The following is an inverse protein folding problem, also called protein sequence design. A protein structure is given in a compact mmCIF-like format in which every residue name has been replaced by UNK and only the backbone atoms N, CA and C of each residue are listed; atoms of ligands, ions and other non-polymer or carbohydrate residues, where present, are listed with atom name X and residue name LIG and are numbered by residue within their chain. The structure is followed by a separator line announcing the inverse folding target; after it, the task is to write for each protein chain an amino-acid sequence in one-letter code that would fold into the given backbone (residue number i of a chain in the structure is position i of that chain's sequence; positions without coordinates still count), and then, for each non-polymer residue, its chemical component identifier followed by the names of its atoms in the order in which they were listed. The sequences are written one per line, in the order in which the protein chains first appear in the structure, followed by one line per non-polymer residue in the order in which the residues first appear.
data_IF_576757842123
#
_entry.id   IF_576757842123
#
_cell.length_a   1.000
_cell.length_b   1.000
_cell.length_c   1.000
_cell.angle_alpha   90.00
_cell.angle_beta   90.00
_cell.angle_gamma   90.00
#
_symmetry.space_group_name_H-M   'P 1'
#
loop_
_entity.id
_entity.type
_entity.pdbx_description
1 polymer ?
#
# COMPACT_ATOMS: atom_id res chain seq x y z
N UNK A 1 6.37 2.66 23.84
CA UNK A 1 6.07 2.18 22.61
C UNK A 1 5.35 2.46 21.68
N UNK A 2 5.89 3.36 20.75
CA UNK A 2 5.38 3.97 19.66
C UNK A 2 5.62 4.23 18.26
N UNK A 3 6.05 3.44 17.79
CA UNK A 3 6.83 3.17 16.41
C UNK A 3 6.27 2.30 15.48
N UNK A 4 4.48 1.65 15.65
CA UNK A 4 3.79 0.54 15.21
C UNK A 4 2.83 1.15 14.73
N UNK A 5 2.27 2.41 15.03
CA UNK A 5 1.01 3.20 14.66
C UNK A 5 1.06 4.01 13.95
N UNK A 6 2.44 4.21 13.23
CA UNK A 6 2.41 5.11 12.12
C UNK A 6 2.33 3.59 11.01
N UNK A 7 2.66 2.19 10.78
CA UNK A 7 2.23 1.74 10.17
C UNK A 7 1.03 1.19 9.72
N UNK A 8 0.19 1.63 10.74
CA UNK A 8 -1.33 1.15 10.63
C UNK A 8 -2.17 2.17 10.44
N UNK A 9 -1.63 3.46 10.50
CA UNK A 9 -2.92 4.83 10.67
C UNK A 9 -2.71 5.27 9.30
N UNK A 10 -2.59 4.86 7.93
CA UNK A 10 -3.26 5.65 6.75
C UNK A 10 -2.47 4.51 5.66
N UNK A 11 -2.60 3.15 5.38
CA UNK A 11 -1.55 1.80 4.79
C UNK A 11 -3.31 1.74 3.60
N UNK A 12 -4.35 2.04 4.26
CA UNK A 12 -5.70 2.03 3.50
C UNK A 12 -5.17 2.74 2.31
N UNK A 13 -4.64 3.29 1.15
CA UNK A 13 -4.97 3.29 0.06
C UNK A 13 -5.48 2.09 -0.64
N UNK A 14 -6.78 2.30 -0.19
CA UNK A 14 -7.64 1.00 -1.20
C UNK A 14 -7.58 1.26 -2.57
N UNK A 15 -7.40 0.35 -3.26
CA UNK A 15 -6.82 0.04 -4.30
C UNK A 15 -8.04 0.73 -5.31
N UNK A 16 -9.29 0.69 -4.74
CA UNK A 16 -10.88 1.35 -5.47
C UNK A 16 -10.33 3.25 -5.73
N UNK A 17 -9.81 3.65 -4.28
CA UNK A 17 -9.37 5.09 -4.18
C UNK A 17 -8.55 5.43 -5.84
N UNK A 18 -7.31 4.70 -5.82
CA UNK A 18 -6.89 5.10 -7.02
C UNK A 18 -7.41 5.10 -8.29
N UNK A 19 -7.43 5.95 -9.57
CA UNK A 19 -8.40 6.35 -10.67
C UNK A 19 -7.63 5.81 -11.95
N UNK A 20 -8.09 4.39 -12.29
CA UNK A 20 -7.92 3.45 -12.88
C UNK A 20 -7.72 4.04 -14.34
N UNK A 21 -8.08 5.20 -15.05
CA UNK A 21 -8.20 5.97 -15.96
C UNK A 21 -7.58 7.24 -15.67
N UNK A 22 -7.23 8.17 -17.08
CA UNK A 22 -6.80 9.50 -17.39
C UNK A 22 -8.44 10.42 -17.77
N UNK A 23 -9.12 11.40 -17.09
CA UNK A 23 -10.34 11.61 -17.86
C UNK A 23 -9.50 11.87 -19.19
N UNK A 24 -11.11 11.50 -19.69
CA UNK A 24 -11.13 11.44 -21.65
C UNK A 24 -10.39 12.70 -22.41
N UNK A 25 -10.63 13.34 -21.87
CA UNK A 25 -10.13 15.37 -22.13
C UNK A 25 -9.01 15.09 -22.08
N UNK A 26 -7.79 14.13 -21.46
CA UNK A 26 -6.54 14.66 -21.23
C UNK A 26 -5.90 13.89 -22.80
N UNK A 27 -5.22 14.28 -23.87
CA UNK A 27 -4.88 13.65 -24.60
C UNK A 27 -3.13 13.95 -25.05
N UNK A 28 -2.62 13.67 -25.96
CA UNK A 28 -1.64 13.56 -25.66
C UNK A 28 -0.61 12.42 -25.02
N UNK A 29 0.83 12.82 -25.31
CA UNK A 29 2.15 11.96 -24.62
C UNK A 29 2.41 12.20 -23.21
N UNK A 30 1.58 13.15 -22.22
CA UNK A 30 1.78 13.40 -20.94
C UNK A 30 0.32 12.47 -20.09
N UNK A 31 -0.74 12.68 -21.35
CA UNK A 31 -1.83 11.71 -20.80
C UNK A 31 -1.41 10.07 -20.72
N UNK A 32 -1.00 9.69 -21.88
CA UNK A 32 -0.23 8.25 -21.83
C UNK A 32 0.59 8.31 -20.79
N UNK A 33 2.06 8.81 -20.61
CA UNK A 33 2.95 8.82 -19.32
C UNK A 33 1.89 8.50 -18.42
N UNK A 34 1.20 9.21 -17.78
CA UNK A 34 -0.07 9.32 -17.17
C UNK A 34 -0.42 7.86 -17.08
N UNK A 35 -1.41 7.87 -17.67
CA UNK A 35 -2.10 6.25 -17.92
C UNK A 35 -1.26 5.17 -17.60
N UNK A 36 -0.08 5.30 -18.00
CA UNK A 36 1.14 3.84 -17.79
C UNK A 36 1.22 3.88 -16.28
N UNK A 37 1.43 5.14 -15.71
CA UNK A 37 2.10 5.08 -14.44
C UNK A 37 0.69 4.97 -13.52
N UNK A 38 -0.91 5.48 -13.48
CA UNK A 38 -1.86 4.47 -12.87
C UNK A 38 -1.80 3.35 -13.62
N UNK A 39 -1.78 2.63 -14.05
CA UNK A 39 -2.12 1.22 -14.23
C UNK A 39 -0.43 0.65 -13.81
N UNK A 40 0.54 1.29 -13.84
CA UNK A 40 1.29 0.58 -12.42
C UNK A 40 1.29 -0.04 -11.22
N UNK A 41 0.61 1.43 -11.17
CA UNK A 41 0.23 1.65 -9.67
C UNK A 41 -0.63 1.09 -9.13
N UNK A 42 -1.66 0.93 -9.90
CA UNK A 42 -2.88 0.07 -9.80
C UNK A 42 -2.41 -1.86 -9.68
N UNK A 43 -1.22 -1.81 -10.14
CA UNK A 43 -0.06 -3.27 -9.89
C UNK A 43 -0.24 -3.58 -8.56
N UNK A 44 1.02 -2.28 -8.23
CA UNK A 44 2.22 -2.37 -7.70
C UNK A 44 0.99 -2.28 -6.21
N UNK A 45 0.25 -1.32 -5.48
CA UNK A 45 -0.63 -1.58 -4.67
C UNK A 45 -1.27 -2.35 -3.73
N UNK A 46 -1.65 -3.73 -4.63
CA UNK A 46 -2.58 -4.83 -3.94
C UNK A 46 -1.11 -5.65 -3.83
N UNK A 47 -0.64 -5.53 -4.55
CA UNK A 47 1.11 -6.71 -4.40
C UNK A 47 1.96 -6.04 -2.75
N UNK A 48 1.60 -4.94 -2.18
CA UNK A 48 2.31 -4.03 -1.28
C UNK A 48 1.51 -4.84 -0.08
N UNK A 49 0.09 -4.59 -0.34
CA UNK A 49 -0.76 -5.14 0.95
C UNK A 49 -0.24 -6.12 1.83
N UNK A 50 0.38 -7.69 0.91
CA UNK A 50 0.31 -8.99 1.61
C UNK A 50 2.16 -8.96 2.06
N UNK A 51 2.69 -7.82 1.65
CA UNK A 51 4.11 -7.75 2.26
C UNK A 51 4.09 -6.86 3.88
N UNK A 52 3.10 -5.76 3.68
CA UNK A 52 2.38 -5.47 5.05
C UNK A 52 1.77 -6.61 5.69
N UNK A 53 0.80 -7.20 5.02
CA UNK A 53 0.66 -8.08 6.28
C UNK A 53 1.46 -9.03 7.06
N UNK A 54 2.50 -9.51 6.15
CA UNK A 54 3.80 -10.18 7.14
C UNK A 54 4.02 -9.65 7.76
N UNK A 55 4.86 -8.51 7.52
CA UNK A 55 5.59 -7.88 8.00
C UNK A 55 4.67 -7.62 9.43
N UNK A 56 3.56 -6.82 9.86
CA UNK A 56 2.92 -7.06 10.69
C UNK A 56 2.55 -7.93 11.95
N UNK A 57 2.11 -9.37 10.86
CA UNK A 57 2.26 -10.25 11.57
C UNK A 57 3.34 -10.91 12.02
N UNK A 58 4.59 -10.36 11.28
CA UNK A 58 6.40 -11.10 12.01
C UNK A 58 6.14 -9.95 13.49
N UNK A 59 5.80 -8.72 13.24
CA UNK A 59 6.29 -7.86 14.56
C UNK A 59 5.56 -8.31 15.46
N UNK A 60 3.72 -8.76 15.60
CA UNK A 60 3.16 -9.53 16.35
C UNK A 60 4.10 -10.56 17.06
N UNK A 61 4.49 -11.37 15.74
CA UNK A 61 4.87 -12.77 16.71
C UNK A 61 6.28 -12.34 17.34
N UNK A 62 6.93 -11.42 17.05
CA UNK A 62 8.42 -11.15 17.67
C UNK A 62 7.82 -10.21 19.25
N UNK A 63 6.79 -9.64 19.23
CA UNK A 63 6.39 -9.12 20.59
C UNK A 63 5.87 -10.35 21.53
N UNK A 64 5.10 -10.95 20.85
CA UNK A 64 4.29 -12.24 21.55
C UNK A 64 5.79 -12.83 22.09
N UNK A 65 6.99 -13.37 21.46
CA UNK A 65 8.05 -13.80 22.04
C UNK A 65 9.15 -13.05 23.17
N UNK A 66 8.49 -12.14 22.86
CA UNK A 66 9.10 -10.85 23.81
C UNK A 66 8.71 -11.27 25.44
N UNK A 67 6.99 -10.95 25.33
CA UNK A 67 6.05 -11.26 26.72
C UNK A 67 6.07 -12.60 26.84
N UNK A 68 6.73 -13.13 26.53
CA UNK A 68 5.88 -14.79 27.06
C UNK A 68 7.63 -15.19 27.86
N UNK A 69 8.35 -14.22 28.07
CA UNK A 69 9.70 -14.49 29.14
C UNK A 69 9.13 -14.14 30.35
N UNK A 70 8.18 -14.06 31.31
CA UNK A 70 7.84 -13.91 32.45
C UNK A 70 6.86 -15.28 32.76
#
# INVERSE_FOLDING_TARGET
MAQLDIASADTAVDAASVPSAVPASWTGLAANQCQSALDSAVLLIPALQPLIDAAASAAKDFDAMRGGAS
#
